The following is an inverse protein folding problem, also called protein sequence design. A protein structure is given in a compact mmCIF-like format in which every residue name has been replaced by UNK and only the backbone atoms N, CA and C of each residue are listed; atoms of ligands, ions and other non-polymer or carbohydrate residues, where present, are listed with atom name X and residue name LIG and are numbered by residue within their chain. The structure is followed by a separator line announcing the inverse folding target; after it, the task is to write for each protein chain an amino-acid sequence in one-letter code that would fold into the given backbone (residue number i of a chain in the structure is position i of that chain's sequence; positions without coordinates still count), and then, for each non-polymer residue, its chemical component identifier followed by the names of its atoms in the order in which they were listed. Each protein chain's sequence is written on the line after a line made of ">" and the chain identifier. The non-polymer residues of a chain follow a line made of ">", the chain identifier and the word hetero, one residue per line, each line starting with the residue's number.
data_IF_807626351497
#
_entry.id   IF_807626351497
#
_cell.length_a   1.000
_cell.length_b   1.000
_cell.length_c   1.000
_cell.angle_alpha   90.00
_cell.angle_beta   90.00
_cell.angle_gamma   90.00
#
_symmetry.space_group_name_H-M   'P 1'
#
loop_
_entity.id
_entity.type
_entity.pdbx_description
1 polymer ?
#
# COMPACT_ATOMS: atom_id res chain seq x y z
N UNK A 1 21.10 16.94 7.17
CA UNK A 1 20.11 16.52 6.13
C UNK A 1 20.55 17.54 5.16
N UNK A 2 21.32 18.40 4.85
CA UNK A 2 21.70 18.68 3.42
C UNK A 2 22.31 18.18 2.26
N UNK A 3 22.72 17.21 3.03
CA UNK A 3 23.83 15.69 2.15
C UNK A 3 22.74 14.83 1.36
N UNK A 4 21.41 14.38 1.85
CA UNK A 4 20.44 13.76 0.99
C UNK A 4 19.93 14.91 0.06
N UNK A 5 20.08 15.72 0.25
CA UNK A 5 19.62 16.62 -1.16
C UNK A 5 19.90 16.08 -2.55
N UNK A 6 21.18 16.75 -2.13
CA UNK A 6 21.88 16.68 -3.33
C UNK A 6 21.66 15.45 -4.39
N UNK A 7 21.02 14.37 -4.07
CA UNK A 7 20.44 13.22 -5.09
C UNK A 7 18.82 13.26 -5.19
N UNK A 8 17.88 14.33 -4.45
CA UNK A 8 16.63 14.68 -5.13
C UNK A 8 16.69 15.88 -5.85
N UNK A 9 18.10 16.10 -6.23
CA UNK A 9 18.35 16.86 -7.00
C UNK A 9 18.18 16.72 -8.74
N UNK A 10 18.03 15.73 -9.23
CA UNK A 10 17.08 15.45 -10.32
C UNK A 10 15.69 14.91 -10.51
N UNK A 11 15.03 15.53 -11.82
CA UNK A 11 14.02 16.14 -11.51
C UNK A 11 13.24 14.55 -11.40
N UNK A 12 13.91 13.39 -12.03
CA UNK A 12 13.19 12.21 -12.09
C UNK A 12 12.98 11.41 -10.85
N UNK A 13 14.24 11.78 -10.08
CA UNK A 13 14.21 11.15 -8.34
C UNK A 13 12.99 11.43 -7.54
N UNK A 14 12.74 12.83 -7.70
CA UNK A 14 11.50 13.60 -6.86
C UNK A 14 10.75 13.12 -7.56
N UNK A 15 10.33 12.77 -9.14
CA UNK A 15 9.22 12.44 -9.73
C UNK A 15 8.57 11.08 -9.26
N UNK A 16 9.77 10.05 -8.83
CA UNK A 16 9.79 8.37 -8.71
C UNK A 16 9.56 8.27 -6.88
N UNK A 17 9.74 9.75 -6.01
CA UNK A 17 9.83 9.72 -4.67
C UNK A 17 8.26 9.96 -4.80
N UNK A 18 7.56 10.80 -5.95
CA UNK A 18 6.34 11.64 -5.33
C UNK A 18 5.39 10.10 -6.08
N UNK A 19 5.23 9.77 -6.96
CA UNK A 19 5.34 8.43 -7.39
C UNK A 19 4.65 7.20 -6.10
N UNK A 20 5.45 7.07 -5.72
CA UNK A 20 5.60 6.11 -4.44
C UNK A 20 4.84 7.10 -3.34
N UNK A 21 4.91 8.13 -2.66
CA UNK A 21 4.22 8.83 -1.99
C UNK A 21 2.36 8.97 -2.14
N UNK A 22 1.77 9.18 -3.73
CA UNK A 22 1.01 8.94 -4.19
C UNK A 22 0.03 7.65 -3.83
N UNK A 23 0.97 6.79 -4.38
CA UNK A 23 0.66 5.20 -4.36
C UNK A 23 0.32 4.92 -2.48
N UNK A 24 1.14 5.03 -2.04
CA UNK A 24 0.63 4.63 -0.42
C UNK A 24 -0.36 5.48 0.20
N UNK A 25 -0.20 6.63 -0.32
CA UNK A 25 -1.74 7.35 0.26
C UNK A 25 -2.96 6.86 -0.25
N UNK A 26 -2.68 6.32 -1.41
CA UNK A 26 -3.95 5.71 -2.08
C UNK A 26 -4.40 4.46 -1.64
N UNK A 27 -3.22 3.47 -1.48
CA UNK A 27 -2.90 2.23 -0.34
C UNK A 27 -3.42 2.09 0.74
N UNK A 28 -3.45 3.58 1.08
CA UNK A 28 -3.63 3.83 2.71
C UNK A 28 -5.37 4.31 2.99
N UNK A 29 -5.75 5.29 2.10
CA UNK A 29 -7.53 5.01 1.76
C UNK A 29 -7.92 4.25 1.73
N UNK A 30 -7.29 3.08 0.55
CA UNK A 30 -8.07 1.67 0.12
C UNK A 30 -8.22 1.02 1.40
N UNK A 31 -6.79 0.62 2.72
CA UNK A 31 -7.12 0.06 3.46
C UNK A 31 -7.90 0.50 4.18
N UNK A 32 -8.25 1.62 4.99
CA UNK A 32 -9.36 2.10 5.68
C UNK A 32 -10.95 1.66 4.59
N UNK A 33 -11.27 1.89 4.00
CA UNK A 33 -12.60 1.62 3.46
C UNK A 33 -12.57 -0.07 3.51
N UNK A 34 -11.48 -0.74 3.22
CA UNK A 34 -11.50 -2.36 3.04
C UNK A 34 -11.72 -2.99 4.32
N UNK A 35 -11.16 -1.94 5.52
CA UNK A 35 -11.89 -2.41 7.31
C UNK A 35 -12.95 -1.76 7.08
N UNK A 36 -13.21 -0.96 6.89
CA UNK A 36 -14.58 -0.77 6.97
C UNK A 36 -16.16 -1.56 6.14
N UNK A 37 -15.65 -1.96 5.48
CA UNK A 37 -16.61 -3.33 4.45
C UNK A 37 -16.21 -4.77 5.13
N UNK A 38 -14.85 -4.80 5.53
CA UNK A 38 -15.06 -6.42 6.43
C UNK A 38 -15.77 -6.02 7.51
N UNK A 39 -15.49 -5.24 8.35
CA UNK A 39 -16.84 -4.69 9.76
C UNK A 39 -18.19 -5.15 9.32
N UNK A 40 -18.50 -3.86 8.43
CA UNK A 40 -20.07 -4.58 7.64
C UNK A 40 -20.28 -5.77 7.54
N UNK A 41 -19.84 -6.28 6.23
CA UNK A 41 -19.55 -7.84 6.35
C UNK A 41 -19.57 -8.57 7.36
N UNK A 42 -19.15 -8.74 8.61
CA UNK A 42 -18.75 -9.49 9.74
C UNK A 42 -20.06 -9.11 10.55
N UNK A 43 -20.98 -7.76 10.34
CA UNK A 43 -21.92 -7.33 10.44
C UNK A 43 -23.32 -8.50 10.19
N UNK A 44 -23.16 -8.43 8.79
CA UNK A 44 -24.29 -9.33 7.96
C UNK A 44 -24.56 -10.61 8.60
N UNK A 45 -22.72 -11.06 8.84
CA UNK A 45 -22.52 -12.39 8.99
C UNK A 45 -23.12 -12.74 10.46
N UNK A 46 -23.00 -12.21 11.14
CA UNK A 46 -23.65 -12.55 12.55
C UNK A 46 -25.01 -12.45 12.54
N UNK A 47 -25.76 -11.55 11.88
CA UNK A 47 -27.66 -11.19 11.10
C UNK A 47 -27.59 -12.79 10.71
N UNK A 48 -26.74 -13.12 9.73
CA UNK A 48 -27.38 -14.48 9.61
C UNK A 48 -26.93 -15.62 10.61
N UNK A 49 -26.22 -15.43 11.11
CA UNK A 49 -26.05 -16.86 12.40
C UNK A 49 -27.95 -16.44 13.42
N UNK A 50 -28.65 -15.43 13.45
CA UNK A 50 -29.73 -15.21 14.32
C UNK A 50 -30.67 -15.38 12.99
N UNK A 51 -30.52 -15.23 12.11
CA UNK A 51 -31.55 -15.09 10.90
C UNK A 51 -31.16 -15.84 9.65
N UNK A 52 -31.27 -16.77 9.07
CA UNK A 52 -30.48 -17.62 7.83
C UNK A 52 -30.96 -16.90 6.59
N UNK A 53 -32.63 -16.33 6.61
CA UNK A 53 -32.93 -15.96 5.58
C UNK A 53 -33.09 -14.08 5.90
N UNK A 54 -31.93 -13.72 6.30
CA UNK A 54 -31.86 -12.20 6.32
C UNK A 54 -31.60 -11.19 5.77
N UNK A 55 -30.43 -11.99 4.41
CA UNK A 55 -30.10 -11.19 3.41
C UNK A 55 -30.24 -12.25 2.12
N UNK A 56 -30.25 -11.85 1.24
CA UNK A 56 -30.26 -12.70 0.12
C UNK A 56 -28.80 -13.20 -0.44
N UNK A 57 -28.72 -14.50 -0.39
CA UNK A 57 -27.65 -15.51 -0.23
C UNK A 57 -26.74 -15.26 -1.75
N UNK A 58 -27.19 -15.10 -2.76
CA UNK A 58 -26.53 -14.71 -4.21
C UNK A 58 -25.91 -13.65 -3.61
N UNK A 59 -26.41 -12.27 -3.60
CA UNK A 59 -25.55 -11.03 -3.52
C UNK A 59 -25.06 -11.30 -2.40
N UNK A 60 -25.06 -11.72 -0.76
CA UNK A 60 -23.99 -11.78 -0.08
C UNK A 60 -22.90 -12.73 -0.66
N UNK A 61 -22.80 -13.61 -1.49
CA UNK A 61 -21.72 -14.40 -1.98
C UNK A 61 -20.79 -13.68 -2.69
N UNK A 62 -21.64 -12.81 -3.70
CA UNK A 62 -20.93 -11.83 -4.65
C UNK A 62 -20.06 -11.00 -3.61
N UNK A 63 -20.94 -10.35 -2.68
CA UNK A 63 -20.12 -9.46 -2.17
C UNK A 63 -19.21 -9.76 -1.33
N UNK A 64 -19.11 -11.07 -0.80
CA UNK A 64 -18.13 -11.38 -0.22
C UNK A 64 -16.67 -11.33 -1.04
N UNK A 65 -17.40 -12.32 -2.17
CA UNK A 65 -16.12 -12.40 -3.34
C UNK A 65 -15.59 -11.29 -3.69
N UNK A 66 -15.82 -10.33 -4.00
CA UNK A 66 -15.84 -9.22 -4.12
C UNK A 66 -14.84 -8.92 -3.56
N UNK A 67 -14.80 -8.61 -2.16
CA UNK A 67 -14.23 -8.37 -0.65
C UNK A 67 -12.63 -8.64 -0.61
N UNK A 68 -12.98 -10.70 -1.04
CA UNK A 68 -11.49 -11.22 -1.00
C UNK A 68 -10.74 -10.88 -2.12
N UNK A 69 -11.20 -10.36 -3.38
CA UNK A 69 -10.51 -10.32 -4.64
C UNK A 69 -9.89 -8.80 -4.18
N UNK A 70 -10.74 -7.67 -3.25
CA UNK A 70 -10.13 -6.53 -3.33
C UNK A 70 -9.31 -6.48 -2.29
N UNK A 71 -9.00 -7.12 -1.09
CA UNK A 71 -8.22 -7.41 -0.09
C UNK A 71 -6.68 -8.24 -0.85
N UNK A 72 -7.22 -8.98 -1.68
CA UNK A 72 -6.07 -9.92 -2.35
C UNK A 72 -5.10 -8.91 -3.55
N UNK A 73 -6.22 -8.09 -4.01
CA UNK A 73 -5.46 -7.15 -4.56
C UNK A 73 -4.63 -6.00 -3.84
N UNK A 74 -4.97 -5.43 -2.80
CA UNK A 74 -4.35 -3.97 -1.19
C UNK A 74 -3.42 -4.93 -1.08
N UNK A 75 -3.61 -6.46 -0.55
CA UNK A 75 -1.52 -6.74 -0.13
C UNK A 75 -1.07 -6.75 -1.58
N UNK A 76 -1.18 -6.72 -2.42
CA UNK A 76 -0.35 -7.23 -3.60
C UNK A 76 0.26 -5.52 -4.13
N UNK A 77 -0.68 -4.50 -3.80
CA UNK A 77 -0.23 -3.00 -3.95
C UNK A 77 0.69 -2.99 -2.65
N UNK A 78 -0.06 -3.48 -1.84
CA UNK A 78 1.10 -3.21 -0.40
C UNK A 78 2.07 -3.36 -0.77
N UNK A 79 2.63 -4.71 -0.75
CA UNK A 79 3.92 -5.20 -1.06
C UNK A 79 5.07 -5.02 -2.24
N UNK A 80 3.85 -4.02 -3.27
CA UNK A 80 4.44 -3.57 -4.26
C UNK A 80 5.10 -2.32 -3.99
N UNK A 81 4.68 -1.40 -3.67
CA UNK A 81 4.98 0.24 -2.34
C UNK A 81 5.97 0.15 -1.63
N UNK A 82 6.28 -1.44 -0.60
CA UNK A 82 7.08 -1.43 0.13
C UNK A 82 8.69 -2.07 -0.75
N UNK A 83 8.47 -2.90 -1.62
CA UNK A 83 9.98 -2.82 -2.72
C UNK A 83 10.35 -1.38 -3.26
N UNK A 84 8.95 -0.67 -3.59
CA UNK A 84 9.21 0.42 -4.39
C UNK A 84 10.20 1.56 -3.67
N UNK A 85 9.72 1.57 -1.75
CA UNK A 85 10.44 2.32 -0.53
C UNK A 85 11.83 1.63 -0.80
N UNK A 86 12.16 0.49 -1.05
CA UNK A 86 13.25 0.12 0.01
C UNK A 86 14.00 -0.01 -1.49
N UNK A 87 13.55 0.16 -2.61
CA UNK A 87 14.76 0.19 -3.88
C UNK A 87 15.01 1.80 -3.91
N UNK A 88 14.65 2.57 -3.49
CA UNK A 88 14.78 4.27 -3.81
C UNK A 88 15.57 4.41 -2.37
N UNK A 89 15.41 3.68 -1.50
CA UNK A 89 16.34 3.68 0.03
C UNK A 89 17.80 3.30 -0.78
N UNK A 90 17.62 2.15 -1.46
CA UNK A 90 18.70 1.40 -1.69
C UNK A 90 19.98 1.96 -2.04
N UNK A 91 19.32 2.78 -3.65
CA UNK A 91 19.91 3.40 -4.44
C UNK A 91 21.15 5.02 -3.23
N UNK A 92 19.84 5.50 -2.20
CA UNK A 92 20.64 6.84 -1.11
C UNK A 92 21.51 5.69 -0.79
N UNK A 93 21.63 4.50 -0.31
CA UNK A 93 22.15 3.90 0.81
C UNK A 93 23.67 3.85 0.12
N UNK A 94 23.73 3.42 -1.37
CA UNK A 94 24.87 3.12 -2.33
C UNK A 94 25.56 4.32 -2.63
N UNK A 95 24.78 4.79 -3.10
CA UNK A 95 25.34 6.40 -3.31
C UNK A 95 26.23 6.95 -2.05
N UNK A 96 25.26 6.94 -1.23
CA UNK A 96 26.01 7.73 0.37
C UNK A 96 27.80 6.91 0.25
N UNK A 97 27.70 4.84 0.25
CA UNK A 97 28.97 4.79 0.52
C UNK A 97 29.53 4.88 -0.61
N UNK A 98 29.40 5.14 -2.04
CA UNK A 98 30.16 5.66 -2.64
C UNK A 98 30.76 6.45 -2.72
N UNK A 99 30.05 7.63 -2.25
CA UNK A 99 30.38 8.94 -2.37
C UNK A 99 31.77 9.04 -0.84
N UNK A 100 31.30 8.13 0.28
CA UNK A 100 32.75 7.92 1.43
C UNK A 100 33.77 7.22 0.99
N UNK A 101 33.62 6.68 -0.21
CA UNK A 101 34.59 6.33 -0.52
C UNK A 101 35.84 6.68 -1.32
N UNK A 102 34.77 8.17 -1.75
CA UNK A 102 36.37 8.97 -2.61
C UNK A 102 36.34 10.29 -1.79
N UNK A 103 35.62 10.65 -0.79
CA UNK A 103 35.53 11.80 0.36
C UNK A 103 36.88 11.93 1.08
N UNK A 104 37.49 10.74 1.51
CA UNK A 104 38.44 10.41 1.99
C UNK A 104 39.95 10.79 1.55
N UNK A 105 39.69 11.91 1.74
CA UNK A 105 41.66 12.57 1.36
C UNK A 105 41.83 13.21 2.68
#
# INVERSE_FOLDING_TARGET
>A
IDKYFIWISNKKDVDAVRKIDNSILETTKKCSDLLKRVEEHSTHLAGLMEDPFKYDSHQFRTEHQQLEDDVTNFVKVFRNNRKDVFEVTSLVVESDDFIRQFVVE
#
